data_IF_300329710981
#
_entry.id   IF_300329710981
#
_cell.length_a   1.000
_cell.length_b   1.000
_cell.length_c   1.000
_cell.angle_alpha   90.00
_cell.angle_beta   90.00
_cell.angle_gamma   90.00
#
_symmetry.space_group_name_H-M   'P 1'
#
loop_
_entity.id
_entity.type
_entity.pdbx_description
1 polymer ?
#
# COMPACT_ATOMS: atom_id res chain seq x y z
N UNK A 1 2.86 -15.18 -18.21
CA UNK A 1 3.54 -13.74 -18.76
C UNK A 1 4.57 -13.21 -17.80
N UNK A 2 5.37 -12.59 -18.57
CA UNK A 2 6.63 -11.68 -17.18
C UNK A 2 6.10 -10.55 -17.10
N UNK A 3 5.76 -10.22 -15.52
CA UNK A 3 5.45 -8.67 -15.30
C UNK A 3 6.55 -7.77 -15.85
N UNK A 4 5.93 -6.66 -16.32
CA UNK A 4 6.92 -5.49 -16.82
C UNK A 4 7.66 -4.81 -15.25
N UNK A 5 7.01 -5.15 -14.34
CA UNK A 5 7.38 -4.54 -13.33
C UNK A 5 7.62 -5.72 -11.97
N UNK A 6 8.67 -5.80 -11.29
CA UNK A 6 9.02 -6.95 -10.50
C UNK A 6 9.35 -6.07 -8.64
N UNK A 7 8.80 -7.11 -8.61
CA UNK A 7 8.68 -6.85 -6.45
C UNK A 7 10.15 -6.45 -6.34
N UNK A 8 10.14 -5.68 -5.18
CA UNK A 8 11.44 -5.54 -5.00
C UNK A 8 11.73 -6.47 -2.65
N UNK A 9 12.44 -6.47 -2.43
CA UNK A 9 12.57 -6.95 -1.40
C UNK A 9 13.79 -6.06 -0.97
N UNK A 10 13.57 -5.34 0.40
CA UNK A 10 14.14 -4.58 0.64
C UNK A 10 14.59 -4.88 2.13
N UNK A 11 16.43 -4.31 2.71
CA UNK A 11 16.88 -4.91 4.12
C UNK A 11 15.87 -4.24 4.86
N UNK A 12 15.15 -4.77 6.16
CA UNK A 12 14.64 -4.67 7.16
C UNK A 12 15.69 -4.01 8.41
N UNK A 13 17.04 -3.96 8.21
CA UNK A 13 17.87 -3.50 8.85
C UNK A 13 17.67 -1.95 8.75
N UNK A 14 17.21 -0.85 7.69
CA UNK A 14 16.95 0.14 7.68
C UNK A 14 15.41 0.45 7.34
N UNK A 15 14.91 0.68 7.98
CA UNK A 15 13.49 1.22 7.60
C UNK A 15 13.36 2.85 7.83
N UNK A 16 13.26 3.28 6.71
CA UNK A 16 13.65 4.46 6.23
C UNK A 16 12.31 4.77 5.25
N UNK A 17 11.76 5.88 4.88
CA UNK A 17 11.03 6.11 4.02
C UNK A 17 11.33 5.49 2.54
N UNK A 18 12.57 5.35 2.04
CA UNK A 18 12.73 4.64 0.90
C UNK A 18 12.37 3.27 1.01
N UNK A 19 12.25 2.13 2.25
CA UNK A 19 11.81 1.09 2.58
C UNK A 19 10.27 0.70 2.22
N UNK A 20 9.50 1.83 3.40
CA UNK A 20 8.49 1.96 3.27
C UNK A 20 7.53 1.96 2.20
N UNK A 21 8.33 3.00 0.94
CA UNK A 21 8.11 3.28 -0.55
C UNK A 21 8.11 1.86 -1.24
N UNK A 22 8.69 1.36 -1.16
CA UNK A 22 9.45 0.18 -1.59
C UNK A 22 8.20 -0.43 -1.10
N UNK A 23 7.68 -0.91 0.38
CA UNK A 23 6.46 -2.01 0.27
C UNK A 23 5.11 -1.16 -0.51
N UNK A 24 4.99 0.18 -0.61
CA UNK A 24 4.06 0.36 -1.24
C UNK A 24 4.41 0.33 -2.40
N UNK A 25 5.41 -0.03 -3.37
CA UNK A 25 5.53 -0.59 -4.59
C UNK A 25 5.20 -2.15 -5.14
N UNK A 26 5.57 -2.43 -4.01
CA UNK A 26 5.17 -4.05 -3.66
C UNK A 26 3.93 -4.33 -4.70
N UNK A 27 2.73 -3.48 -3.20
CA UNK A 27 1.49 -3.57 -3.52
C UNK A 27 0.94 -2.91 -4.64
N UNK A 28 1.50 -1.83 -5.37
CA UNK A 28 1.10 -1.73 -6.64
C UNK A 28 1.66 -2.79 -7.75
N UNK A 29 2.33 -3.18 -7.49
CA UNK A 29 2.58 -4.29 -8.44
C UNK A 29 1.46 -5.71 -7.96
N UNK A 30 0.80 -6.17 -6.91
CA UNK A 30 -0.09 -6.53 -6.79
C UNK A 30 -1.19 -6.01 -7.37
N UNK A 31 -1.56 -5.20 -7.30
CA UNK A 31 -2.60 -4.50 -8.17
C UNK A 31 -2.49 -4.58 -9.91
N UNK A 32 -1.23 -4.61 -10.29
CA UNK A 32 -0.84 -4.78 -11.90
C UNK A 32 -1.36 -5.80 -12.20
N UNK A 33 -0.82 -6.93 -10.88
CA UNK A 33 -1.08 -8.27 -11.27
C UNK A 33 -2.28 -8.42 -11.23
N UNK A 34 -3.41 -8.06 -11.10
CA UNK A 34 -4.32 -8.65 -11.07
C UNK A 34 -5.83 -7.78 -12.40
N UNK A 35 -5.08 -6.93 -12.92
CA UNK A 35 -5.35 -5.80 -13.87
C UNK A 35 -6.49 -4.51 -13.00
N UNK A 36 -5.54 -4.36 -11.92
CA UNK A 36 -6.21 -2.80 -11.37
C UNK A 36 -5.32 -2.02 -11.26
N UNK A 37 -5.75 -1.09 -11.26
CA UNK A 37 -5.08 0.50 -11.25
C UNK A 37 -3.55 -0.13 -10.62
N UNK A 38 -2.26 0.54 -10.59
CA UNK A 38 -1.39 -0.48 -10.32
C UNK A 38 -0.77 0.95 -8.99
N UNK A 39 -1.55 0.94 -7.53
CA UNK A 39 -1.65 2.24 -6.86
C UNK A 39 -1.62 0.98 -5.20
N UNK A 40 -0.30 1.18 -4.89
CA UNK A 40 -0.05 0.70 -3.57
C UNK A 40 -0.18 1.91 -2.18
N UNK A 41 -0.89 1.60 -0.86
CA UNK A 41 -1.02 2.25 0.13
C UNK A 41 -0.07 1.16 1.25
N UNK A 42 0.84 1.96 2.39
CA UNK A 42 1.23 1.21 3.40
C UNK A 42 1.04 1.93 4.54
N UNK A 43 0.74 1.76 5.30
CA UNK A 43 0.61 2.92 6.55
C UNK A 43 1.70 1.71 8.18
N UNK A 44 2.51 2.66 8.39
CA UNK A 44 3.47 2.60 9.20
C UNK A 44 3.30 3.57 10.70
N UNK A 45 3.43 2.88 11.78
CA UNK A 45 2.97 3.45 12.98
C UNK A 45 4.15 2.33 13.79
N UNK A 46 4.95 3.83 14.26
CA UNK A 46 6.21 3.52 15.43
C UNK A 46 7.00 2.67 15.17
N UNK A 47 7.58 2.33 13.82
CA UNK A 47 8.34 1.12 13.11
C UNK A 47 7.86 0.18 12.58
N UNK A 48 6.60 0.45 12.81
CA UNK A 48 5.99 -1.49 12.05
C UNK A 48 4.85 -1.24 10.73
N UNK A 49 4.95 -2.04 10.13
CA UNK A 49 3.26 -1.53 8.85
C UNK A 49 2.27 -2.60 9.69
N UNK A 50 1.54 -1.32 9.40
CA UNK A 50 0.49 -1.48 10.45
C UNK A 50 -0.40 -1.75 9.40
N UNK A 51 -0.62 -1.29 8.19
CA UNK A 51 -1.69 -1.48 7.44
C UNK A 51 -1.15 -1.61 6.06
N UNK A 52 -1.42 -2.60 4.84
CA UNK A 52 -0.98 -2.45 3.47
C UNK A 52 -1.72 -2.85 2.87
N UNK A 53 -1.95 -2.14 1.42
CA UNK A 53 -2.73 -2.42 0.68
C UNK A 53 -2.88 -1.98 -0.77
N UNK A 54 -3.99 -2.45 -1.91
CA UNK A 54 -3.60 -2.15 -3.23
C UNK A 54 -4.85 -2.37 -3.81
N UNK A 55 -5.35 -1.31 -5.14
CA UNK A 55 -6.65 -0.86 -5.59
C UNK A 55 -7.23 -2.34 -5.82
N UNK A 56 -8.34 -2.45 -5.76
CA UNK A 56 -9.67 -3.29 -5.44
C UNK A 56 -10.85 -2.76 -6.52
N UNK A 57 -10.91 -1.52 -6.97
CA UNK A 57 -11.96 -1.01 -6.97
C UNK A 57 -12.92 -1.75 -8.92
N UNK A 58 -12.22 -2.33 -9.40
CA UNK A 58 -12.46 -3.49 -10.39
C UNK A 58 -12.92 -4.79 -9.95
N UNK A 59 -11.93 -5.57 -9.29
CA UNK A 59 -12.61 -6.47 -8.67
C UNK A 59 -13.73 -6.63 -7.78
N UNK A 60 -13.52 -5.66 -6.50
CA UNK A 60 -14.73 -5.53 -5.98
C UNK A 60 -16.08 -5.06 -6.72
N UNK A 61 -16.17 -4.58 -7.37
CA UNK A 61 -17.19 -3.53 -8.13
C UNK A 61 -17.33 -2.52 -6.88
N UNK A 62 -16.75 -1.72 -6.54
CA UNK A 62 -16.54 -1.19 -5.87
C UNK A 62 -15.73 0.20 -5.59
N UNK A 63 -16.28 1.36 -6.34
CA UNK A 63 -15.44 3.02 -6.50
C UNK A 63 -14.65 3.18 -5.45
N UNK A 64 -14.49 2.67 -3.91
CA UNK A 64 -13.98 3.25 -3.14
C UNK A 64 -13.28 2.73 -2.56
N UNK A 65 -13.02 1.45 -3.18
CA UNK A 65 -11.95 0.67 -3.19
C UNK A 65 -10.82 0.79 -3.19
N UNK A 66 -10.20 1.78 -2.83
CA UNK A 66 -9.00 2.65 -3.31
C UNK A 66 -7.45 2.27 -2.29
N UNK A 67 -6.66 2.19 -3.16
CA UNK A 67 -5.43 1.56 -1.95
C UNK A 67 -5.06 2.42 -0.69
N UNK A 68 -5.35 3.61 -0.71
CA UNK A 68 -5.29 4.94 0.34
C UNK A 68 -6.55 4.19 1.29
N UNK A 69 -7.45 4.10 0.92
CA UNK A 69 -8.88 3.92 1.62
C UNK A 69 -8.78 2.61 2.09
N UNK A 70 -8.54 1.40 1.75
CA UNK A 70 -8.20 0.37 2.14
C UNK A 70 -7.30 0.63 3.42
N UNK A 71 -5.71 1.12 3.15
CA UNK A 71 -5.02 1.06 3.92
C UNK A 71 -5.52 2.16 5.26
N UNK A 72 -5.73 2.71 5.26
CA UNK A 72 -6.46 3.65 6.42
C UNK A 72 -7.55 2.90 7.31
N UNK A 73 -8.40 2.35 6.66
CA UNK A 73 -9.52 1.55 7.34
C UNK A 73 -8.44 0.53 7.85
N UNK A 74 -7.84 -0.43 6.90
CA UNK A 74 -6.82 -1.45 7.87
C UNK A 74 -6.25 -0.88 9.52
N UNK A 75 -5.61 0.34 9.17
CA UNK A 75 -4.92 0.73 9.96
C UNK A 75 -5.75 1.36 11.04
N UNK A 76 -6.92 1.96 10.95
CA UNK A 76 -7.74 1.93 12.08
C UNK A 76 -8.17 0.83 12.74
N UNK A 77 -8.35 -0.54 11.96
CA UNK A 77 -8.71 -1.20 12.70
C UNK A 77 -7.53 -2.28 13.60
N UNK A 78 -6.42 -1.80 13.05
CA UNK A 78 -5.17 -2.37 13.76
C UNK A 78 -5.01 -1.80 15.05
N UNK A 79 -5.29 -0.28 15.10
CA UNK A 79 -5.06 0.17 16.38
C UNK A 79 -6.04 0.44 17.22
N UNK A 80 -7.38 0.07 16.65
CA UNK A 80 -8.55 -0.05 17.34
C UNK A 80 -9.03 1.25 17.80
N UNK A 81 -8.49 2.60 16.86
CA UNK A 81 -8.85 3.55 16.85
C UNK A 81 -9.06 4.69 15.58
N UNK A 82 -10.05 5.04 15.25
CA UNK A 82 -9.95 5.75 13.61
C UNK A 82 -9.03 6.86 13.82
N UNK A 83 -8.43 7.35 15.32
CA UNK A 83 -7.52 8.62 14.57
C UNK A 83 -5.87 7.81 14.50
N UNK A 84 -5.19 8.28 13.74
CA UNK A 84 -4.02 7.45 13.17
C UNK A 84 -3.01 8.47 13.51
N UNK A 85 -2.85 8.53 14.93
CA UNK A 85 -1.62 9.25 15.44
C UNK A 85 -0.51 8.49 15.31
N UNK A 86 0.58 9.52 14.73
CA UNK A 86 1.96 8.83 14.93
C UNK A 86 1.99 7.65 13.75
N UNK A 87 1.13 7.68 12.81
CA UNK A 87 1.12 7.07 11.61
C UNK A 87 1.59 7.88 10.35
N UNK A 88 2.21 7.53 9.19
CA UNK A 88 2.45 7.94 8.26
C UNK A 88 2.56 6.93 7.16
N UNK A 89 1.70 7.74 6.23
CA UNK A 89 0.77 6.75 4.92
C UNK A 89 2.04 7.34 3.80
N UNK A 90 2.69 6.07 2.93
CA UNK A 90 3.30 5.68 2.12
C UNK A 90 2.08 5.50 0.62
N UNK A 91 2.06 6.48 -0.40
CA UNK A 91 1.55 5.77 -1.24
C UNK A 91 2.17 6.33 -2.23
N UNK A 92 2.05 5.11 -3.76
CA UNK A 92 2.59 5.12 -4.88
C UNK A 92 1.73 4.62 -5.93
N UNK A 93 1.78 5.53 -7.39
CA UNK A 93 1.52 4.81 -7.89
C UNK A 93 2.12 4.89 -9.09
N UNK A 94 2.35 3.52 -9.96
CA UNK A 94 3.15 2.87 -11.28
C UNK A 94 2.31 3.92 -12.48
N UNK A 95 1.28 5.02 -12.59
CA UNK A 95 1.04 5.38 -14.21
C UNK A 95 1.08 7.08 -13.69
N UNK A 96 0.79 7.82 -14.57
CA UNK A 96 1.22 9.01 -14.60
C UNK A 96 0.13 9.03 -14.53
N UNK A 97 -0.79 10.02 -14.05
CA UNK A 97 -1.86 10.66 -14.04
C UNK A 97 -1.68 12.34 -14.28
#
# INVERSE_FOLDING_TARGET
MSSLFEKKYPSALNRDAEYYMTLAYNEAIEAWNEDEVPIGAVIEHKGRVIAAAHNHSRSAGDPTAHAEILAISQAANALGDWRLNECTLYVLSLIHI
#
